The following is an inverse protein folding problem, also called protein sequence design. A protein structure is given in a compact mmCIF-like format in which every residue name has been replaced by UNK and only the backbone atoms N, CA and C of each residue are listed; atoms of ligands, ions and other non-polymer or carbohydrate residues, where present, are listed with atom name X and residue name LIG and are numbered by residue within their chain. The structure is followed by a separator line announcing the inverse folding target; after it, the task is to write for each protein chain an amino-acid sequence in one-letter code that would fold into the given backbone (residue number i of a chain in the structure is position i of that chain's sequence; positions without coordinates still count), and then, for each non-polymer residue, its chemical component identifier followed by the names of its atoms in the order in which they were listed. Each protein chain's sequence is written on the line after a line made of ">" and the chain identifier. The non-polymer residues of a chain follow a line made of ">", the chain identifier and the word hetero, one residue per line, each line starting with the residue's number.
data_IF_593795521037
#
_entry.id   IF_593795521037
#
_cell.length_a   1.000
_cell.length_b   1.000
_cell.length_c   1.000
_cell.angle_alpha   90.00
_cell.angle_beta   90.00
_cell.angle_gamma   90.00
#
_symmetry.space_group_name_H-M   'P 1'
#
loop_
_entity.id
_entity.type
_entity.pdbx_description
1 polymer ?
#
# COMPACT_ATOMS: atom_id res chain seq x y z
N UNK A 1 -25.00 12.43 9.05
CA UNK A 1 -24.64 13.66 7.91
C UNK A 1 -23.05 14.04 8.50
N UNK A 2 -23.03 15.18 9.41
CA UNK A 2 -21.53 15.44 10.07
C UNK A 2 -20.93 14.82 10.28
N UNK A 3 -21.52 14.40 11.39
CA UNK A 3 -20.23 13.08 12.12
C UNK A 3 -19.57 12.00 10.93
N UNK A 4 -20.61 11.97 10.11
CA UNK A 4 -19.69 10.84 8.94
C UNK A 4 -18.73 11.19 7.99
N UNK A 5 -19.31 12.45 7.85
CA UNK A 5 -18.36 13.87 7.13
C UNK A 5 -16.99 13.88 7.80
N UNK A 6 -17.12 13.97 9.29
CA UNK A 6 -15.75 14.46 9.30
C UNK A 6 -15.27 12.99 9.81
N UNK A 7 -15.81 12.00 9.84
CA UNK A 7 -14.79 10.67 10.21
C UNK A 7 -14.22 10.96 8.53
N UNK A 8 -14.91 10.93 7.89
CA UNK A 8 -13.87 10.61 6.28
C UNK A 8 -13.08 11.43 5.69
N UNK A 9 -13.34 12.87 6.21
CA UNK A 9 -12.39 13.86 6.50
C UNK A 9 -11.13 13.55 7.30
N UNK A 10 -11.52 12.96 8.25
CA UNK A 10 -10.10 12.78 9.30
C UNK A 10 -9.27 11.65 8.69
N UNK A 11 -10.08 10.09 8.24
CA UNK A 11 -9.08 9.65 7.58
C UNK A 11 -8.45 9.29 6.49
N UNK A 12 -9.12 10.40 5.61
CA UNK A 12 -8.74 10.89 4.66
C UNK A 12 -7.62 11.91 4.67
N UNK A 13 -7.48 12.70 5.83
CA UNK A 13 -6.09 13.24 6.24
C UNK A 13 -5.07 12.35 6.56
N UNK A 14 -5.63 11.46 7.75
CA UNK A 14 -4.12 10.26 8.42
C UNK A 14 -3.75 9.33 6.86
N UNK A 15 -4.71 9.20 5.89
CA UNK A 15 -4.28 8.37 4.71
C UNK A 15 -2.90 9.16 4.05
N UNK A 16 -3.29 10.81 3.76
CA UNK A 16 -2.41 11.77 3.45
C UNK A 16 -0.87 11.68 4.49
N UNK A 17 -1.09 11.64 5.35
CA UNK A 17 -0.03 11.35 6.40
C UNK A 17 1.13 9.83 6.15
N UNK A 18 -0.19 8.85 5.87
CA UNK A 18 0.55 7.57 5.75
C UNK A 18 1.40 7.74 4.74
N UNK A 19 1.05 8.20 3.48
CA UNK A 19 1.81 8.63 2.30
C UNK A 19 2.94 9.29 2.25
N UNK A 20 2.83 10.59 3.06
CA UNK A 20 4.14 11.54 3.29
C UNK A 20 4.70 10.40 3.82
N UNK A 21 4.48 9.76 4.82
CA UNK A 21 5.80 9.12 5.42
C UNK A 21 6.61 7.96 4.64
N UNK A 22 5.59 6.97 3.75
CA UNK A 22 5.68 6.23 3.18
C UNK A 22 6.89 6.69 1.78
N UNK A 23 6.56 8.11 1.48
CA UNK A 23 7.49 8.92 0.55
C UNK A 23 8.79 9.05 1.34
N UNK A 24 8.90 9.59 2.47
CA UNK A 24 9.85 9.90 3.11
C UNK A 24 10.92 8.51 3.24
N UNK A 25 10.25 7.45 3.52
CA UNK A 25 10.73 6.23 4.88
C UNK A 25 10.72 4.92 3.61
N UNK A 26 9.91 5.07 3.00
CA UNK A 26 9.59 3.64 1.87
C UNK A 26 11.19 2.95 1.52
N UNK A 27 12.24 3.51 1.31
CA UNK A 27 13.43 2.69 0.82
C UNK A 27 14.05 1.71 1.95
N UNK A 28 13.31 1.66 3.09
CA UNK A 28 13.39 0.76 4.41
C UNK A 28 12.47 -0.52 3.89
N UNK A 29 11.74 -0.46 3.12
CA UNK A 29 10.78 -1.42 2.73
C UNK A 29 10.57 -1.54 1.39
N UNK A 30 12.01 -1.27 0.48
CA UNK A 30 12.18 -1.49 -0.41
C UNK A 30 11.25 -0.86 -1.59
N UNK A 31 10.52 -0.06 -0.76
CA UNK A 31 9.67 0.86 -1.65
C UNK A 31 10.58 1.92 -2.38
N UNK A 32 10.40 1.80 -3.80
CA UNK A 32 11.94 2.65 -4.52
C UNK A 32 11.11 4.30 -5.54
N UNK A 33 9.79 4.08 -5.55
CA UNK A 33 8.60 4.93 -6.17
C UNK A 33 7.30 4.88 -5.86
N UNK A 34 7.12 6.27 -5.73
CA UNK A 34 5.61 6.29 -5.01
C UNK A 34 5.03 7.58 -6.17
N UNK A 35 3.98 7.16 -6.64
CA UNK A 35 3.00 7.84 -7.77
C UNK A 35 1.76 7.88 -7.28
N UNK A 36 0.63 9.21 -7.28
CA UNK A 36 -0.49 9.43 -7.56
C UNK A 36 -1.10 9.78 -8.67
N UNK A 37 -1.77 9.37 -8.95
CA UNK A 37 -2.48 9.35 -10.24
C UNK A 37 -4.31 9.85 -9.58
N UNK A 38 -4.52 11.05 -9.99
CA UNK A 38 -6.34 11.27 -9.03
C UNK A 38 -6.50 10.32 -7.61
N UNK A 39 -7.19 9.49 -8.04
CA UNK A 39 -7.89 8.16 -6.53
C UNK A 39 -6.31 7.02 -6.99
N UNK A 40 -5.48 6.86 -7.98
CA UNK A 40 -5.02 5.26 -8.14
C UNK A 40 -3.20 5.81 -7.09
N UNK A 41 -2.90 5.19 -6.30
CA UNK A 41 -1.93 5.17 -5.90
C UNK A 41 -0.85 4.05 -6.48
N UNK A 42 0.18 4.20 -6.97
CA UNK A 42 1.24 3.09 -7.33
C UNK A 42 2.13 3.55 -6.43
N UNK A 43 2.73 2.08 -6.35
CA UNK A 43 3.64 1.79 -5.05
C UNK A 43 4.84 0.59 -6.16
N UNK A 44 6.07 1.32 -6.69
CA UNK A 44 6.96 0.45 -7.10
C UNK A 44 8.51 -0.23 -6.40
N UNK A 45 7.50 -1.53 -5.97
CA UNK A 45 8.69 -2.17 -5.13
C UNK A 45 9.82 -3.00 -5.87
N UNK A 46 11.08 -3.03 -5.51
CA UNK A 46 12.02 -3.40 -5.75
C UNK A 46 13.48 -3.93 -4.89
N UNK A 47 13.75 -5.32 -4.81
CA UNK A 47 14.97 -5.41 -4.01
C UNK A 47 15.57 -6.87 -4.85
N UNK A 48 17.05 -6.50 -5.10
CA UNK A 48 17.85 -7.40 -5.70
C UNK A 48 18.35 -8.10 -4.66
N UNK A 49 18.02 -8.33 -3.33
CA UNK A 49 18.80 -9.21 -2.53
C UNK A 49 17.23 -10.54 -2.66
N UNK A 50 16.02 -10.31 -2.63
CA UNK A 50 14.72 -10.90 -2.81
C UNK A 50 14.32 -11.24 -4.48
N UNK A 51 15.32 -10.70 -5.33
CA UNK A 51 15.35 -11.07 -6.83
C UNK A 51 13.93 -10.97 -7.01
N UNK A 52 13.04 -9.59 -6.65
CA UNK A 52 12.16 -9.28 -7.21
C UNK A 52 11.90 -7.54 -7.56
N UNK A 53 10.80 -7.47 -8.54
CA UNK A 53 10.81 -6.03 -8.27
C UNK A 53 9.07 -6.03 -9.23
N UNK A 54 8.44 -5.84 -8.58
CA UNK A 54 6.98 -5.31 -9.28
C UNK A 54 6.40 -4.13 -8.59
N UNK A 55 5.07 -3.81 -9.55
CA UNK A 55 4.02 -2.36 -9.14
C UNK A 55 2.95 -2.70 -8.18
N UNK A 56 2.74 -2.47 -7.45
CA UNK A 56 1.22 -1.98 -6.79
C UNK A 56 0.18 -1.04 -7.11
N UNK A 57 -0.60 -1.18 -7.65
CA UNK A 57 -1.95 -0.04 -8.20
C UNK A 57 -2.99 -0.34 -7.00
N UNK A 58 -3.30 0.64 -6.35
CA UNK A 58 -4.00 0.59 -5.05
C UNK A 58 -5.39 1.74 -5.38
N UNK A 59 -6.42 1.14 -5.84
CA UNK A 59 -7.45 2.50 -5.98
C UNK A 59 -8.13 2.66 -5.02
N UNK A 60 -7.55 3.87 -4.49
CA UNK A 60 -8.29 4.63 -2.92
C UNK A 60 -9.43 5.42 -3.19
N UNK A 61 -10.25 5.22 -1.79
CA UNK A 61 -11.94 5.84 -1.68
C UNK A 61 -12.07 6.50 -0.60
N UNK A 62 -12.93 7.22 -0.43
CA UNK A 62 -13.08 7.82 0.85
C UNK A 62 -13.80 6.76 2.03
N UNK A 63 -14.16 5.51 1.63
CA UNK A 63 -14.10 4.66 2.60
C UNK A 63 -12.26 3.92 3.38
N UNK A 64 -11.67 4.65 3.32
CA UNK A 64 -10.71 4.43 3.68
C UNK A 64 -10.69 4.22 5.46
N UNK A 65 -9.88 4.20 6.10
CA UNK A 65 -9.44 2.36 6.16
C UNK A 65 -10.15 1.31 6.23
N UNK A 66 -11.94 1.81 5.78
CA UNK A 66 -12.46 0.90 6.67
C UNK A 66 -13.31 -0.69 5.81
N UNK A 67 -12.51 -0.30 5.08
CA UNK A 67 -12.91 -1.51 3.43
C UNK A 67 -11.25 -2.32 2.73
N UNK A 68 -11.31 -3.29 2.05
CA UNK A 68 -9.69 -3.61 1.81
C UNK A 68 -9.54 -2.49 0.56
N UNK A 69 -8.35 -2.28 0.76
CA UNK A 69 -7.98 -1.92 -1.22
C UNK A 69 -8.26 -2.73 -2.67
N UNK A 70 -9.14 -1.92 -3.21
CA UNK A 70 -8.66 -2.54 -4.53
C UNK A 70 -7.42 -2.65 -4.95
N UNK A 71 -6.53 -3.65 -5.63
CA UNK A 71 -5.28 -2.98 -6.35
C UNK A 71 -5.30 -4.18 -7.90
N UNK A 72 -4.35 -3.56 -8.27
CA UNK A 72 -3.90 -4.69 -9.47
C UNK A 72 -2.06 -4.45 -9.11
N UNK A 73 -1.70 -5.66 -9.91
CA UNK A 73 -0.30 -5.62 -9.85
C UNK A 73 0.35 -5.85 -11.36
N UNK A 74 1.55 -5.35 -11.12
CA UNK A 74 2.18 -5.72 -12.59
C UNK A 74 3.46 -6.00 -11.45
N UNK A 75 3.96 -7.09 -12.67
CA UNK A 75 5.51 -7.96 -12.46
C UNK A 75 5.92 -7.62 -13.58
N UNK A 76 7.41 -7.05 -12.69
CA UNK A 76 8.77 -6.83 -13.61
C UNK A 76 9.47 -8.43 -13.40
N UNK A 77 9.86 -8.56 -13.12
CA UNK A 77 10.85 -9.63 -12.64
C UNK A 77 10.26 -10.25 -10.87
N UNK A 78 10.94 -11.53 -11.21
CA UNK A 78 10.43 -12.00 -10.10
C UNK A 78 9.17 -12.80 -9.85
N UNK A 79 8.72 -13.58 -8.96
CA UNK A 79 7.41 -14.64 -9.24
C UNK A 79 6.32 -14.06 -8.28
N UNK A 80 6.23 -12.55 -7.69
CA UNK A 80 5.03 -12.05 -7.11
C UNK A 80 4.33 -11.62 -7.78
N UNK A 81 2.73 -12.63 -7.65
CA UNK A 81 1.54 -12.85 -8.20
C UNK A 81 0.40 -11.67 -7.51
N UNK A 82 -0.78 -11.77 -8.32
CA UNK A 82 -1.66 -11.38 -7.43
C UNK A 82 -1.97 -12.06 -6.28
N UNK A 83 -2.59 -13.25 -6.08
CA UNK A 83 -2.84 -13.64 -5.08
C UNK A 83 -2.18 -14.08 -3.88
N UNK A 84 -0.61 -14.12 -4.08
CA UNK A 84 0.50 -13.89 -2.91
C UNK A 84 -0.08 -12.70 -2.75
N UNK A 85 -0.01 -11.43 -2.82
CA UNK A 85 -0.05 -9.99 -2.58
C UNK A 85 -1.49 -9.92 -2.06
N UNK A 86 -2.58 -10.34 -2.49
CA UNK A 86 -3.65 -10.92 -1.74
C UNK A 86 -3.89 -11.36 -0.59
N UNK A 87 -3.37 -12.25 -0.47
CA UNK A 87 -3.05 -12.95 0.57
C UNK A 87 -2.41 -12.31 1.92
N UNK A 88 -1.47 -11.25 1.61
CA UNK A 88 -0.80 -10.77 2.54
C UNK A 88 -2.03 -9.56 3.08
N UNK A 89 -2.42 -9.17 1.92
CA UNK A 89 -3.10 -7.79 2.42
C UNK A 89 -4.85 -8.05 3.29
N UNK A 90 -4.60 -9.48 3.26
CA UNK A 90 -5.94 -9.88 4.09
C UNK A 90 -5.88 -9.74 5.18
N UNK A 91 -4.22 -10.08 5.74
CA UNK A 91 -4.12 -10.22 7.11
C UNK A 91 -4.17 -8.94 7.77
N UNK A 92 -3.84 -7.65 7.03
CA UNK A 92 -4.08 -6.80 8.02
C UNK A 92 -4.95 -6.02 8.58
N UNK A 93 -5.27 -5.71 9.58
CA UNK A 93 -6.46 -5.12 10.12
C UNK A 93 -6.80 -3.74 9.69
N UNK A 94 -8.04 -3.82 9.40
CA UNK A 94 -8.62 -2.15 8.73
C UNK A 94 -8.77 -1.24 9.79
N UNK A 95 -7.67 -0.64 9.57
CA UNK A 95 -7.40 0.14 10.87
C UNK A 95 -6.79 1.54 10.45
N UNK A 96 -6.71 2.53 11.30
CA UNK A 96 -4.79 3.78 11.58
C UNK A 96 -4.14 2.67 11.13
N UNK A 97 -3.24 3.80 10.12
CA UNK A 97 -1.79 2.92 9.79
C UNK A 97 -2.03 1.66 8.30
N UNK A 98 -3.81 1.40 8.04
CA UNK A 98 -3.96 0.65 7.35
C UNK A 98 -2.74 0.16 5.67
N UNK A 99 -2.24 1.17 5.25
CA UNK A 99 -1.51 0.93 4.24
C UNK A 99 0.10 0.83 4.75
N UNK A 100 0.30 1.86 5.57
CA UNK A 100 1.75 1.76 6.21
C UNK A 100 2.05 0.26 6.52
N UNK A 101 0.69 -0.53 6.95
CA UNK A 101 0.80 -1.89 7.12
C UNK A 101 1.15 -2.89 6.18
N UNK A 102 0.17 -2.65 5.71
CA UNK A 102 0.49 -3.15 4.03
C UNK A 102 1.63 -3.43 3.47
N UNK A 103 2.06 -1.87 3.40
CA UNK A 103 3.73 -1.91 2.88
C UNK A 103 4.65 -2.61 3.31
N UNK A 104 4.57 -2.56 4.96
CA UNK A 104 5.69 -3.80 5.91
C UNK A 104 5.43 -5.03 5.76
N UNK A 105 3.90 -5.49 5.12
CA UNK A 105 3.96 -6.75 5.66
C UNK A 105 4.05 -7.23 3.95
N UNK A 106 4.22 -6.49 3.17
CA UNK A 106 4.69 -6.63 1.63
C UNK A 106 6.19 -7.15 1.61
N UNK A 107 6.94 -6.30 2.58
CA UNK A 107 8.29 -5.84 3.06
C UNK A 107 8.34 -7.49 3.65
N UNK A 108 8.12 -7.97 4.91
CA UNK A 108 8.24 -8.37 5.72
C UNK A 108 8.12 -10.17 4.91
N UNK A 109 7.20 -10.82 3.97
CA UNK A 109 6.46 -11.58 3.43
C UNK A 109 7.26 -11.54 1.99
N UNK A 110 7.49 -10.46 1.40
CA UNK A 110 8.17 -10.71 0.01
C UNK A 110 9.72 -10.20 -0.33
N UNK A 111 10.19 -9.03 0.17
CA UNK A 111 11.02 -8.62 0.25
C UNK A 111 12.31 -8.86 0.74
N UNK A 112 12.35 -9.34 2.24
CA UNK A 112 12.99 -9.16 3.18
C UNK A 112 13.48 -10.69 3.39
N UNK A 113 14.66 -10.67 2.91
CA UNK A 113 15.60 -12.03 2.89
C UNK A 113 15.71 -12.15 4.04
#
# INVERSE_FOLDING_TARGET
>A
MLQELSLVVNHCRLLGEEIEFLKRWGPNYSLMDINMNNTELRLLFSSSAAFAKFEITFSLSAHYPLAPLPFTIQNHFGNTGHDEIAAIISKVPLEDNYLKNVVKQIYQDVLKD
#
